data_IF_722551176265
#
_entry.id   IF_722551176265
#
_cell.length_a   1.000
_cell.length_b   1.000
_cell.length_c   1.000
_cell.angle_alpha   90.00
_cell.angle_beta   90.00
_cell.angle_gamma   90.00
#
_symmetry.space_group_name_H-M   'P 1'
#
loop_
_entity.id
_entity.type
_entity.pdbx_description
1 polymer ?
#
# COMPACT_ATOMS: atom_id res chain seq x y z
N UNK A 1 -12.51 -17.65 -6.69
CA UNK A 1 -12.87 -16.24 -6.46
C UNK A 1 -11.74 -15.67 -5.18
N UNK A 2 -10.29 -16.45 -5.80
CA UNK A 2 -9.16 -15.58 -4.80
C UNK A 2 -8.75 -14.34 -5.30
N UNK A 3 -8.86 -14.01 -6.33
CA UNK A 3 -8.23 -12.39 -6.83
C UNK A 3 -8.41 -11.57 -5.55
N UNK A 4 -9.18 -11.41 -4.78
CA UNK A 4 -9.85 -10.22 -3.82
C UNK A 4 -8.64 -10.42 -2.93
N UNK A 5 -8.71 -11.91 -2.40
CA UNK A 5 -7.65 -11.93 -1.20
C UNK A 5 -6.26 -11.86 -1.52
N UNK A 6 -5.63 -12.41 -2.64
CA UNK A 6 -3.78 -11.59 -3.10
C UNK A 6 -4.17 -10.52 -3.19
N UNK A 7 -5.03 -9.56 -3.65
CA UNK A 7 -5.10 -8.59 -4.07
C UNK A 7 -4.44 -7.53 -2.59
N UNK A 8 -5.35 -7.94 -1.64
CA UNK A 8 -5.63 -6.96 -0.37
C UNK A 8 -4.18 -7.19 0.15
N UNK A 9 -3.54 -8.86 -0.04
CA UNK A 9 -2.07 -9.02 0.82
C UNK A 9 -1.02 -7.75 -0.56
N UNK A 10 -1.23 -8.03 -1.22
CA UNK A 10 -0.19 -7.49 -2.20
C UNK A 10 -0.76 -5.86 -1.52
N UNK A 11 -1.28 -4.86 -1.61
CA UNK A 11 -1.81 -3.94 -0.55
C UNK A 11 -1.11 -3.47 0.56
N UNK A 12 -1.53 -4.74 1.93
CA UNK A 12 -1.11 -4.85 2.78
C UNK A 12 0.57 -4.63 2.88
N UNK A 13 1.19 -5.95 2.42
CA UNK A 13 2.51 -5.85 1.94
C UNK A 13 3.12 -4.77 1.58
N UNK A 14 2.76 -3.81 0.51
CA UNK A 14 3.61 -2.45 -0.37
C UNK A 14 3.24 -1.25 0.86
N UNK A 15 2.17 -1.25 1.72
CA UNK A 15 1.78 -0.28 2.79
C UNK A 15 3.03 -0.48 3.79
N UNK A 16 3.05 -1.76 4.38
CA UNK A 16 4.29 -2.47 5.27
C UNK A 16 5.56 -2.15 4.89
N UNK A 17 6.17 -2.41 3.32
CA UNK A 17 6.92 -2.27 3.34
C UNK A 17 7.81 -0.44 2.96
N UNK A 18 6.73 0.20 2.85
CA UNK A 18 7.46 1.45 2.52
C UNK A 18 7.14 2.65 4.14
N UNK A 19 6.09 2.24 4.87
CA UNK A 19 5.82 2.83 6.10
C UNK A 19 5.68 2.01 7.24
N UNK A 20 6.49 0.99 7.32
CA UNK A 20 6.76 0.16 8.16
C UNK A 20 5.49 -0.13 9.57
N UNK A 21 4.83 0.17 8.82
CA UNK A 21 3.05 0.27 9.49
C UNK A 21 2.92 -1.41 9.73
N UNK A 22 2.38 -1.23 11.40
CA UNK A 22 1.70 -3.22 11.94
C UNK A 22 0.90 -3.34 11.00
N UNK A 23 0.81 -4.58 10.27
CA UNK A 23 -0.21 -5.07 9.63
C UNK A 23 -1.38 -5.17 9.69
N UNK A 24 -1.92 -5.38 11.40
CA UNK A 24 -3.13 -5.07 12.10
C UNK A 24 -3.74 -3.69 11.33
N UNK A 25 -2.92 -2.57 12.19
CA UNK A 25 -3.45 -1.07 11.52
C UNK A 25 -3.67 -1.18 10.12
N UNK A 26 -2.75 -1.53 8.90
CA UNK A 26 -3.11 -1.67 7.82
C UNK A 26 -4.57 -2.13 7.31
N UNK A 27 -5.25 -3.02 8.13
CA UNK A 27 -5.92 -4.29 7.86
C UNK A 27 -7.09 -3.62 8.35
N UNK A 28 -7.28 -2.69 9.67
CA UNK A 28 -8.73 -2.51 9.63
C UNK A 28 -8.52 -0.96 9.55
N UNK A 29 -7.77 0.03 8.54
CA UNK A 29 -8.18 0.79 7.41
C UNK A 29 -9.35 0.21 6.35
N UNK A 30 -10.09 1.61 5.83
CA UNK A 30 -10.86 1.03 4.76
C UNK A 30 -10.39 0.69 4.13
N UNK A 31 -11.23 -0.09 2.72
CA UNK A 31 -10.61 0.07 1.54
C UNK A 31 -9.94 1.02 0.32
N UNK A 32 -10.64 2.06 0.46
CA UNK A 32 -10.61 3.49 -0.13
C UNK A 32 -9.41 4.17 0.53
N UNK A 33 -8.83 3.96 1.94
CA UNK A 33 -8.27 4.36 2.79
C UNK A 33 -6.63 3.92 2.63
N UNK A 34 -7.18 2.60 2.42
CA UNK A 34 -5.57 1.27 2.24
C UNK A 34 -5.18 1.75 0.56
N UNK A 35 -6.04 2.13 -0.43
CA UNK A 35 -5.70 2.10 -1.62
C UNK A 35 -5.12 3.68 -2.02
N UNK A 36 -5.71 4.76 -1.53
CA UNK A 36 -5.09 5.62 -1.04
C UNK A 36 -3.85 6.08 -0.88
N UNK A 37 -3.41 5.46 0.64
CA UNK A 37 -1.99 5.03 0.74
C UNK A 37 -0.98 4.39 -0.88
N UNK A 38 -1.40 3.15 -0.72
CA UNK A 38 -1.02 2.76 -1.79
C UNK A 38 -0.58 3.57 -2.99
N UNK A 39 -1.65 4.70 -3.21
CA UNK A 39 -1.08 5.66 -4.67
C UNK A 39 -0.35 6.89 -4.19
N UNK A 40 -0.25 7.24 -2.88
CA UNK A 40 0.64 8.13 -2.47
C UNK A 40 2.20 7.65 -2.22
N UNK A 41 2.16 6.60 -1.93
CA UNK A 41 3.84 5.56 -1.95
C UNK A 41 3.95 5.61 -3.18
N UNK A 42 3.07 4.99 -4.45
CA UNK A 42 3.55 5.04 -5.74
C UNK A 42 3.84 6.88 -6.17
N UNK A 43 3.28 7.51 -5.94
CA UNK A 43 3.89 9.14 -6.36
C UNK A 43 5.23 9.66 -5.47
N UNK A 44 5.01 9.22 -4.65
CA UNK A 44 6.46 9.41 -3.63
C UNK A 44 7.62 8.72 -4.65
N UNK A 45 7.31 7.71 -4.96
CA UNK A 45 8.30 7.00 -5.43
C UNK A 45 8.94 6.83 -7.01
N UNK A 46 8.13 7.49 -7.63
CA UNK A 46 7.86 8.12 -8.93
C UNK A 46 8.74 9.39 -8.60
N UNK A 47 8.78 10.03 -8.03
CA UNK A 47 9.12 11.41 -7.63
C UNK A 47 10.41 11.15 -7.52
N UNK A 48 10.62 10.54 -6.70
CA UNK A 48 12.12 10.18 -6.05
C UNK A 48 13.25 9.84 -6.90
N UNK A 49 12.64 9.06 -8.26
CA UNK A 49 13.61 8.30 -9.01
C UNK A 49 13.34 9.07 -10.46
N UNK A 50 12.48 9.92 -10.39
CA UNK A 50 13.18 11.11 -11.62
C UNK A 50 13.62 12.11 -11.21
N UNK A 51 14.57 12.47 -10.08
CA UNK A 51 15.36 13.20 -9.70
C UNK A 51 16.63 12.77 -9.68
N UNK A 52 16.78 11.67 -10.22
CA UNK A 52 17.81 10.75 -10.39
C UNK A 52 18.57 10.39 -11.36
#
# INVERSE_FOLDING_TARGET
MTYAAERLHEEVAYVAYHFHWPRGEILDLEHHERRRWVQEISRINTRANEGR
#
